data_IF_293938752839
#
_entry.id   IF_293938752839
#
_cell.length_a   1.000
_cell.length_b   1.000
_cell.length_c   1.000
_cell.angle_alpha   90.00
_cell.angle_beta   90.00
_cell.angle_gamma   90.00
#
_symmetry.space_group_name_H-M   'P 1'
#
loop_
_entity.id
_entity.type
_entity.pdbx_description
1 polymer ?
#
# COMPACT_ATOMS: atom_id res chain seq x y z
N UNK A 1 13.88 68.83 -28.33
CA UNK A 1 15.00 68.47 -28.99
C UNK A 1 14.63 66.83 -28.56
N UNK A 2 14.48 66.12 -29.85
CA UNK A 2 14.12 65.06 -29.96
C UNK A 2 15.33 63.82 -30.18
N UNK A 3 15.08 62.97 -29.41
CA UNK A 3 15.91 61.58 -29.76
C UNK A 3 15.48 60.55 -30.52
N UNK A 4 15.41 59.78 -31.27
CA UNK A 4 15.00 59.32 -32.41
C UNK A 4 15.92 57.71 -32.00
N UNK A 5 14.82 56.59 -31.56
CA UNK A 5 15.36 55.69 -31.39
C UNK A 5 15.22 54.85 -32.62
N UNK A 6 16.01 53.95 -33.03
CA UNK A 6 15.40 52.96 -34.68
C UNK A 6 15.02 52.04 -34.52
N UNK A 7 13.93 51.95 -34.83
CA UNK A 7 13.57 50.18 -35.04
C UNK A 7 14.51 49.20 -36.20
N UNK A 8 14.45 48.39 -35.87
CA UNK A 8 15.83 47.56 -36.60
C UNK A 8 15.31 45.92 -36.12
N UNK A 9 14.95 44.83 -36.96
CA UNK A 9 14.66 42.99 -36.89
C UNK A 9 13.97 42.52 -36.90
N UNK A 10 12.86 42.44 -37.57
CA UNK A 10 12.30 41.51 -37.80
C UNK A 10 13.06 40.17 -38.00
N UNK A 11 13.19 39.23 -37.32
CA UNK A 11 13.69 37.82 -37.59
C UNK A 11 12.89 36.61 -37.19
N UNK A 12 12.22 36.20 -38.38
CA UNK A 12 11.16 34.70 -38.69
C UNK A 12 11.30 34.09 -37.05
N UNK A 13 10.52 33.96 -36.78
CA UNK A 13 10.12 32.69 -35.70
C UNK A 13 9.58 31.70 -36.07
N UNK A 14 10.37 30.73 -36.87
CA UNK A 14 9.98 29.63 -37.63
C UNK A 14 9.42 28.92 -36.63
N UNK A 15 7.77 28.11 -36.92
CA UNK A 15 7.15 27.74 -36.17
C UNK A 15 8.01 25.78 -36.46
N UNK A 16 9.05 25.10 -35.39
CA UNK A 16 9.05 23.99 -35.77
C UNK A 16 8.46 23.11 -35.02
N UNK A 17 7.39 22.67 -36.00
CA UNK A 17 6.48 21.30 -35.03
C UNK A 17 7.13 20.64 -34.54
N UNK A 18 7.57 20.30 -33.46
CA UNK A 18 7.98 18.82 -32.49
C UNK A 18 6.74 18.01 -32.28
N UNK A 19 7.62 17.30 -33.36
CA UNK A 19 6.98 16.33 -33.52
C UNK A 19 7.44 15.35 -32.68
N UNK A 20 6.17 14.92 -31.15
CA UNK A 20 6.40 13.82 -30.43
C UNK A 20 5.92 12.41 -30.61
N UNK A 21 6.85 12.32 -31.27
CA UNK A 21 7.57 10.60 -31.31
C UNK A 21 9.21 10.28 -31.15
N UNK A 22 8.91 9.21 -30.14
CA UNK A 22 10.17 8.98 -30.33
C UNK A 22 10.94 9.56 -28.90
N UNK A 23 11.02 8.67 -27.28
CA UNK A 23 11.77 8.55 -26.68
C UNK A 23 11.36 6.97 -26.23
N UNK A 24 11.57 6.30 -26.95
CA UNK A 24 11.46 4.62 -26.82
C UNK A 24 12.63 4.21 -27.36
N UNK A 25 13.80 4.07 -26.27
CA UNK A 25 15.06 3.20 -27.01
C UNK A 25 15.76 3.28 -25.19
N UNK A 26 16.28 2.39 -24.92
CA UNK A 26 15.69 0.94 -24.31
C UNK A 26 16.74 -0.04 -23.49
N UNK A 27 16.33 -1.49 -23.37
CA UNK A 27 17.36 -1.97 -22.75
C UNK A 27 16.99 -3.40 -23.45
N UNK A 28 17.81 -3.93 -24.50
CA UNK A 28 17.50 -5.29 -24.95
C UNK A 28 19.29 -5.81 -24.17
N UNK A 29 18.39 -7.00 -23.37
CA UNK A 29 19.61 -7.80 -23.10
C UNK A 29 18.84 -9.64 -23.42
N UNK A 30 18.94 -10.02 -24.35
CA UNK A 30 18.47 -11.84 -24.12
C UNK A 30 19.30 -12.48 -24.13
N UNK A 31 19.21 -13.65 -23.35
CA UNK A 31 19.59 -14.96 -23.86
C UNK A 31 18.90 -16.15 -24.21
N UNK A 32 18.85 -16.46 -24.89
CA UNK A 32 19.53 -18.19 -25.40
C UNK A 32 18.58 -19.11 -24.92
N UNK A 33 17.66 -19.78 -25.91
CA UNK A 33 16.86 -21.67 -25.90
C UNK A 33 18.10 -22.19 -25.22
N UNK A 34 17.33 -23.21 -23.97
CA UNK A 34 17.95 -25.04 -24.74
C UNK A 34 16.46 -25.43 -24.42
N UNK A 35 16.28 -26.51 -25.22
CA UNK A 35 15.20 -27.41 -25.32
C UNK A 35 15.01 -28.21 -23.98
N UNK A 36 13.98 -28.93 -23.97
CA UNK A 36 13.82 -30.36 -23.44
C UNK A 36 12.62 -30.55 -24.01
N UNK A 37 12.84 -32.02 -24.78
CA UNK A 37 11.68 -33.08 -25.45
C UNK A 37 11.59 -33.38 -24.44
N UNK A 38 10.70 -33.46 -23.50
CA UNK A 38 10.26 -34.71 -22.55
C UNK A 38 8.67 -35.13 -22.78
N UNK A 39 8.36 -36.34 -24.05
CA UNK A 39 7.43 -37.16 -23.77
C UNK A 39 6.86 -38.09 -22.42
N UNK A 40 5.44 -38.22 -22.59
CA UNK A 40 5.08 -39.44 -21.72
C UNK A 40 3.92 -38.95 -20.49
N UNK A 41 2.82 -39.17 -20.25
CA UNK A 41 1.61 -39.37 -19.26
C UNK A 41 0.91 -38.91 -19.43
N UNK A 42 -0.30 -39.42 -20.40
CA UNK A 42 -1.46 -39.09 -20.36
C UNK A 42 -2.07 -39.67 -19.22
N UNK A 43 -2.74 -39.15 -18.09
CA UNK A 43 -3.96 -39.53 -17.58
C UNK A 43 -4.97 -38.72 -17.29
N UNK A 44 -6.12 -39.31 -18.09
CA UNK A 44 -7.87 -38.87 -17.71
C UNK A 44 -8.04 -38.02 -16.56
N UNK A 45 -7.62 -36.73 -16.67
CA UNK A 45 -7.78 -35.97 -15.72
C UNK A 45 -9.57 -36.08 -15.86
N UNK A 46 -10.00 -36.33 -14.34
CA UNK A 46 -11.49 -36.36 -14.47
C UNK A 46 -11.55 -34.78 -14.33
N UNK A 47 -12.67 -34.11 -15.39
CA UNK A 47 -12.81 -32.55 -15.46
C UNK A 47 -13.47 -32.78 -14.40
N UNK A 48 -12.45 -32.02 -13.04
CA UNK A 48 -13.33 -31.43 -11.73
C UNK A 48 -13.48 -30.30 -12.23
N UNK A 49 -14.81 -29.70 -13.08
CA UNK A 49 -15.18 -28.34 -13.44
C UNK A 49 -14.89 -27.30 -12.46
N UNK A 50 -14.51 -26.46 -12.56
CA UNK A 50 -13.49 -25.50 -12.11
C UNK A 50 -15.07 -24.70 -10.76
N UNK A 51 -15.29 -25.15 -10.03
CA UNK A 51 -16.23 -24.52 -9.58
C UNK A 51 -15.44 -22.80 -9.39
N UNK A 52 -15.92 -22.02 -9.22
CA UNK A 52 -15.74 -20.28 -8.35
C UNK A 52 -15.65 -20.38 -7.35
N UNK A 53 -14.42 -19.89 -7.07
CA UNK A 53 -13.47 -20.30 -5.29
C UNK A 53 -14.50 -19.58 -4.66
N UNK A 54 -15.20 -20.44 -3.44
CA UNK A 54 -16.15 -19.70 -2.34
C UNK A 54 -15.58 -18.59 -1.72
N UNK A 55 -16.76 -17.48 -1.90
CA UNK A 55 -16.49 -16.00 -1.51
C UNK A 55 -15.85 -16.45 0.23
N UNK A 56 -14.64 -15.06 0.43
CA UNK A 56 -13.94 -15.27 1.67
C UNK A 56 -15.15 -14.58 2.82
N UNK A 57 -15.96 -15.04 3.41
CA UNK A 57 -16.49 -14.20 4.27
C UNK A 57 -15.84 -13.66 6.01
N UNK A 58 -15.49 -12.59 6.23
CA UNK A 58 -15.02 -12.34 7.22
C UNK A 58 -15.97 -12.70 8.72
N UNK A 59 -15.41 -13.44 9.27
CA UNK A 59 -15.57 -13.90 10.29
C UNK A 59 -15.25 -13.44 11.98
N UNK A 60 -14.57 -12.58 12.00
CA UNK A 60 -14.01 -11.79 13.27
C UNK A 60 -15.08 -10.79 13.96
N UNK A 61 -15.08 -9.97 15.13
CA UNK A 61 -15.63 -9.14 15.47
C UNK A 61 -16.01 -7.91 14.62
N UNK A 62 -17.31 -7.33 14.96
CA UNK A 62 -18.37 -6.63 14.44
C UNK A 62 -18.20 -5.43 15.26
N UNK A 63 -18.41 -5.77 16.56
CA UNK A 63 -18.05 -4.36 17.36
C UNK A 63 -17.17 -3.40 17.52
N UNK A 64 -17.39 -2.37 17.89
CA UNK A 64 -16.31 -1.09 18.17
C UNK A 64 -15.35 -1.83 19.14
N UNK A 65 -14.33 -1.03 18.98
CA UNK A 65 -13.46 -1.86 19.34
C UNK A 65 -13.34 -0.76 20.65
N UNK A 66 -12.92 -1.67 21.81
CA UNK A 66 -12.87 -0.77 23.20
C UNK A 66 -11.32 -0.87 23.38
N UNK A 67 -10.48 0.05 23.05
CA UNK A 67 -9.42 0.56 22.87
C UNK A 67 -8.78 0.41 24.36
N UNK A 68 -7.06 -0.55 24.22
CA UNK A 68 -6.53 -0.96 25.96
C UNK A 68 -5.31 -0.67 24.95
N UNK A 69 -4.22 -0.32 26.36
CA UNK A 69 -2.69 -0.49 26.29
C UNK A 69 -2.18 -1.48 25.45
N UNK A 70 -2.65 -2.57 25.89
CA UNK A 70 -2.24 -3.72 24.99
C UNK A 70 -2.99 -4.18 23.29
N UNK A 71 -3.68 -3.18 22.88
CA UNK A 71 -4.79 -3.64 21.76
C UNK A 71 -4.16 -2.28 20.70
N UNK A 72 -3.67 -1.26 21.02
CA UNK A 72 -3.81 0.32 20.50
C UNK A 72 -2.63 0.01 19.70
N UNK A 73 -1.53 -0.29 19.70
CA UNK A 73 -0.29 -1.11 19.14
C UNK A 73 -0.65 -1.88 17.65
N UNK A 74 -1.76 -2.77 17.89
CA UNK A 74 -1.94 -3.55 17.38
C UNK A 74 -3.17 -3.07 16.12
N UNK A 75 -3.89 -2.96 16.78
CA UNK A 75 -4.86 -1.74 16.47
C UNK A 75 -4.65 -0.46 14.80
N UNK A 76 -3.37 0.43 15.58
CA UNK A 76 -2.45 0.81 14.73
C UNK A 76 -1.82 0.26 13.45
N UNK A 77 -0.93 -0.74 13.81
CA UNK A 77 -0.70 -1.45 12.71
C UNK A 77 -1.25 -2.15 11.46
N UNK A 78 -2.63 -2.21 11.73
CA UNK A 78 -3.58 -2.34 11.46
C UNK A 78 -3.51 -1.73 10.29
N UNK A 79 -3.59 -0.91 10.65
CA UNK A 79 -4.22 0.74 10.02
C UNK A 79 -3.33 1.17 9.25
N UNK A 80 -1.58 1.28 9.48
CA UNK A 80 -0.72 1.85 8.69
C UNK A 80 0.45 0.71 8.08
N UNK A 81 0.66 -0.09 8.77
CA UNK A 81 1.37 -1.14 8.17
C UNK A 81 0.73 -2.43 7.90
N UNK A 82 -0.18 -2.91 7.76
CA UNK A 82 -0.42 -4.42 8.13
C UNK A 82 -0.95 -5.50 8.93
N UNK A 83 0.10 -4.95 10.25
CA UNK A 83 -0.10 -6.24 11.07
C UNK A 83 0.28 -7.38 10.58
N UNK A 84 0.20 -8.51 11.39
CA UNK A 84 0.25 -9.56 11.02
C UNK A 84 -0.64 -10.24 10.01
N UNK A 85 -1.28 -9.65 9.58
CA UNK A 85 -2.24 -9.92 8.26
C UNK A 85 -2.40 -9.36 7.20
N UNK A 86 -0.80 -8.58 6.36
CA UNK A 86 -0.55 -8.29 5.07
C UNK A 86 -1.65 -7.28 4.67
N UNK A 87 -1.99 -6.09 5.30
CA UNK A 87 -3.10 -5.01 4.90
C UNK A 87 -2.15 -3.87 5.16
N UNK A 88 -1.48 -3.79 4.88
CA UNK A 88 -0.59 -2.62 4.82
C UNK A 88 -1.25 -1.47 3.96
N UNK A 89 -2.19 -0.42 4.24
CA UNK A 89 -3.16 0.41 3.80
C UNK A 89 -2.02 1.06 2.84
N UNK A 90 -1.18 1.24 3.06
CA UNK A 90 0.57 2.10 1.96
C UNK A 90 0.68 1.19 1.49
N UNK A 91 0.90 -0.23 1.16
CA UNK A 91 1.52 -0.86 0.26
C UNK A 91 2.53 -1.31 0.36
N UNK A 92 3.17 -1.69 1.49
CA UNK A 92 4.34 -2.07 2.59
C UNK A 92 4.29 -2.68 3.49
N UNK A 93 4.31 -3.80 3.37
CA UNK A 93 4.85 -4.63 4.49
C UNK A 93 6.06 -4.73 5.27
N UNK A 94 5.71 -4.75 6.51
CA UNK A 94 6.78 -4.91 7.45
C UNK A 94 7.54 -6.06 8.27
N UNK A 95 8.74 -6.56 7.57
CA UNK A 95 9.00 -7.63 7.81
C UNK A 95 10.35 -7.09 8.95
N UNK A 96 9.89 -7.50 10.66
CA UNK A 96 10.92 -7.60 11.46
C UNK A 96 12.07 -8.70 11.30
N UNK A 97 13.22 -8.38 10.87
CA UNK A 97 14.26 -8.46 10.73
C UNK A 97 14.79 -9.31 9.38
N UNK A 98 15.74 -8.19 9.31
CA UNK A 98 17.31 -9.62 8.16
C UNK A 98 17.34 -8.77 7.02
N UNK A 99 18.07 -7.63 6.13
CA UNK A 99 18.32 -7.46 5.21
C UNK A 99 17.86 -8.47 3.56
N UNK A 100 16.68 -7.75 3.26
CA UNK A 100 16.56 -7.25 1.94
C UNK A 100 15.39 -7.12 1.71
N UNK A 101 15.25 -5.49 1.31
CA UNK A 101 13.96 -4.86 1.15
C UNK A 101 13.30 -5.26 -0.02
N UNK A 102 12.40 -6.31 0.28
CA UNK A 102 11.86 -6.89 -0.61
C UNK A 102 10.11 -5.81 -0.44
N UNK A 103 9.95 -5.12 -1.42
CA UNK A 103 8.93 -4.04 -1.81
C UNK A 103 7.89 -5.00 -1.49
N UNK A 104 6.99 -4.31 -0.24
CA UNK A 104 5.72 -4.15 -0.40
C UNK A 104 4.83 -5.43 -0.55
N UNK A 105 4.63 -6.64 0.11
CA UNK A 105 3.89 -7.39 0.12
C UNK A 105 2.46 -7.55 0.90
N UNK A 106 2.33 -6.37 1.13
CA UNK A 106 0.77 -5.51 1.63
C UNK A 106 -0.28 -5.60 0.67
N UNK A 107 -1.48 -5.69 0.98
CA UNK A 107 -2.87 -5.92 0.05
C UNK A 107 -2.85 -4.33 -0.70
N UNK A 108 -2.72 -3.24 -0.13
CA UNK A 108 -2.28 -2.25 -0.97
C UNK A 108 -1.30 -2.20 -2.50
N UNK A 109 0.05 -2.89 -2.20
CA UNK A 109 0.95 -3.05 -2.65
C UNK A 109 0.62 -3.93 -4.18
N UNK A 110 0.01 -5.45 -3.48
CA UNK A 110 -0.59 -6.09 -4.47
C UNK A 110 -1.65 -4.81 -5.03
N UNK A 111 -2.81 -4.20 -4.20
CA UNK A 111 -3.77 -3.72 -5.04
C UNK A 111 -3.28 -2.27 -6.59
N UNK A 112 -1.97 -1.41 -5.72
CA UNK A 112 -1.57 -0.97 -6.75
C UNK A 112 -0.67 -1.52 -8.02
N UNK A 113 -0.12 -2.50 -7.61
CA UNK A 113 0.55 -3.91 -8.77
C UNK A 113 -0.31 -4.28 -9.47
N UNK A 114 -1.38 -5.28 -9.15
CA UNK A 114 -2.69 -5.28 -9.68
C UNK A 114 -3.34 -3.62 -10.88
N UNK A 115 -3.34 -3.07 -10.08
CA UNK A 115 -3.76 -1.33 -10.86
C UNK A 115 -2.83 -1.63 -11.78
N UNK A 116 -1.91 -1.78 -11.71
CA UNK A 116 -0.47 -1.10 -12.82
C UNK A 116 -0.98 -2.46 -13.85
N UNK A 117 -0.25 -3.25 -13.59
CA UNK A 117 -0.82 -4.43 -14.75
C UNK A 117 -1.98 -4.11 -15.21
N UNK A 118 -2.99 -3.95 -14.55
CA UNK A 118 -4.41 -4.34 -15.67
C UNK A 118 -4.36 -2.77 -16.67
N UNK A 119 -3.90 -1.88 -16.06
CA UNK A 119 -3.36 -0.37 -16.94
C UNK A 119 -2.61 -0.89 -18.16
N UNK A 120 -1.32 -1.73 -17.69
CA UNK A 120 -0.47 -1.96 -18.71
C UNK A 120 -1.55 -2.72 -19.63
N UNK A 121 -2.32 -3.56 -19.48
CA UNK A 121 -2.82 -4.62 -19.73
C UNK A 121 -3.68 -4.13 -20.93
N UNK A 122 -4.49 -3.58 -20.60
CA UNK A 122 -5.81 -2.35 -21.20
C UNK A 122 -4.82 -1.48 -22.49
N UNK A 123 -4.18 -1.03 -22.12
CA UNK A 123 -3.32 0.18 -22.79
C UNK A 123 -2.73 -0.95 -23.92
N UNK A 124 -2.48 -1.78 -23.64
CA UNK A 124 -1.77 -2.75 -24.65
C UNK A 124 -2.69 -3.34 -25.81
N UNK A 125 -4.35 -3.67 -25.29
CA UNK A 125 -4.89 -4.38 -25.83
C UNK A 125 -5.44 -3.17 -27.00
N UNK A 126 -5.61 -2.04 -26.44
CA UNK A 126 -5.98 -0.95 -27.66
C UNK A 126 -4.66 -0.79 -28.84
N UNK A 127 -3.65 -0.43 -28.90
CA UNK A 127 -2.44 -0.33 -28.89
C UNK A 127 -2.58 -1.60 -30.70
N UNK A 128 -2.96 -2.78 -29.92
CA UNK A 128 -2.84 -3.93 -31.08
C UNK A 128 -4.12 -4.34 -32.08
N UNK A 129 -5.03 -3.41 -32.03
CA UNK A 129 -6.50 -3.45 -33.19
C UNK A 129 -6.53 -1.46 -33.95
N UNK A 130 -6.27 -1.68 -34.95
CA UNK A 130 -6.86 -0.66 -35.53
C UNK A 130 -8.27 -1.21 -36.28
N UNK A 131 -9.05 -1.84 -35.41
CA UNK A 131 -10.35 -2.21 -35.49
C UNK A 131 -11.06 -1.99 -34.75
N UNK A 132 -12.14 -2.15 -33.99
CA UNK A 132 -13.20 -2.62 -32.83
C UNK A 132 -13.65 -3.57 -32.98
N UNK A 133 -13.11 -4.83 -33.03
CA UNK A 133 -13.26 -5.81 -32.68
C UNK A 133 -14.49 -6.05 -31.38
N UNK A 134 -15.91 -6.48 -31.79
CA UNK A 134 -16.32 -7.03 -30.43
C UNK A 134 -15.28 -8.28 -30.17
N UNK A 135 -14.79 -8.24 -29.38
CA UNK A 135 -14.04 -9.19 -28.49
C UNK A 135 -14.90 -10.59 -28.10
N UNK A 136 -15.32 -10.86 -29.31
CA UNK A 136 -15.98 -12.93 -29.19
C UNK A 136 -14.60 -13.24 -28.70
N UNK A 137 -14.11 -13.05 -27.35
CA UNK A 137 -13.27 -14.22 -26.37
C UNK A 137 -12.37 -14.03 -26.82
N UNK A 138 -11.37 -13.59 -27.75
CA UNK A 138 -9.63 -13.49 -27.96
C UNK A 138 -8.87 -12.55 -27.15
N UNK A 139 -8.08 -13.49 -25.93
CA UNK A 139 -7.16 -12.99 -25.05
C UNK A 139 -5.93 -12.27 -25.57
N UNK A 140 -5.94 -11.27 -24.60
CA UNK A 140 -4.56 -11.15 -24.31
C UNK A 140 -4.25 -11.47 -23.47
N UNK A 141 -3.03 -12.49 -23.48
CA UNK A 141 -1.91 -13.40 -22.23
C UNK A 141 -1.22 -11.97 -21.66
N UNK A 142 -1.40 -12.34 -20.87
CA UNK A 142 -0.74 -11.08 -19.23
C UNK A 142 0.74 -11.82 -19.80
N UNK A 143 1.62 -11.26 -19.37
CA UNK A 143 3.30 -11.66 -18.49
C UNK A 143 3.11 -12.36 -17.41
N UNK A 144 3.45 -13.67 -16.83
CA UNK A 144 3.75 -14.00 -15.82
C UNK A 144 5.37 -14.91 -15.99
N UNK A 145 5.69 -14.16 -14.93
CA UNK A 145 6.86 -15.26 -15.12
C UNK A 145 6.74 -17.02 -14.99
N UNK A 146 6.15 -17.27 -14.51
CA UNK A 146 5.32 -18.29 -14.74
C UNK A 146 3.58 -18.20 -14.49
N UNK A 147 2.80 -19.85 -14.64
CA UNK A 147 1.41 -19.70 -14.76
C UNK A 147 1.34 -18.56 -16.10
N UNK A 148 -0.01 -18.69 -15.73
CA UNK A 148 -0.82 -17.84 -16.87
C UNK A 148 -2.09 -16.51 -15.97
N UNK A 149 -2.27 -15.51 -16.84
CA UNK A 149 -3.27 -14.80 -16.89
C UNK A 149 -4.51 -14.72 -17.95
N UNK A 150 -5.65 -14.87 -17.77
CA UNK A 150 -6.68 -14.98 -19.08
C UNK A 150 -7.40 -14.21 -19.05
N UNK A 151 -8.14 -13.30 -19.72
CA UNK A 151 -8.66 -11.90 -19.85
C UNK A 151 -9.81 -12.43 -20.69
N UNK A 152 -11.21 -12.61 -20.33
CA UNK A 152 -12.45 -12.68 -20.99
C UNK A 152 -13.58 -11.11 -20.91
N UNK A 153 -14.51 -10.79 -21.90
CA UNK A 153 -15.21 -9.83 -21.79
C UNK A 153 -15.27 -8.82 -22.69
N UNK A 154 -15.96 -7.85 -22.38
CA UNK A 154 -16.40 -6.77 -23.19
C UNK A 154 -16.27 -5.81 -22.89
N UNK A 155 -15.39 -4.42 -23.40
CA UNK A 155 -15.16 -3.03 -24.05
C UNK A 155 -15.74 -2.80 -24.75
N UNK A 156 -16.29 -1.31 -24.85
CA UNK A 156 -16.75 -0.33 -25.53
C UNK A 156 -16.10 0.33 -26.08
N UNK A 157 -16.38 0.86 -27.52
CA UNK A 157 -15.57 1.55 -28.19
C UNK A 157 -15.46 2.92 -27.53
N UNK A 158 -15.66 3.23 -26.10
CA UNK A 158 -14.98 4.36 -25.65
C UNK A 158 -13.67 3.86 -24.75
N UNK A 159 -13.91 2.25 -24.53
CA UNK A 159 -12.99 1.83 -23.43
C UNK A 159 -13.46 1.45 -21.90
N UNK A 160 -14.76 1.87 -22.13
CA UNK A 160 -15.65 1.90 -20.97
C UNK A 160 -16.04 -0.10 -20.62
N UNK A 161 -16.53 -0.53 -19.76
CA UNK A 161 -16.51 -1.71 -19.82
C UNK A 161 -16.62 -2.95 -18.60
N UNK A 162 -16.67 -3.77 -19.18
CA UNK A 162 -16.37 -5.42 -17.87
C UNK A 162 -15.66 -6.61 -18.23
N UNK A 163 -14.81 -7.09 -17.66
CA UNK A 163 -13.71 -7.90 -17.83
C UNK A 163 -13.37 -8.39 -16.90
N UNK A 164 -13.13 -9.90 -16.87
CA UNK A 164 -13.03 -10.50 -15.76
C UNK A 164 -11.47 -11.18 -16.23
N UNK A 165 -10.98 -11.46 -15.43
CA UNK A 165 -9.16 -11.59 -15.57
C UNK A 165 -9.23 -13.21 -14.35
N UNK A 166 -9.05 -13.66 -15.04
CA UNK A 166 -8.60 -14.81 -13.95
C UNK A 166 -6.97 -15.65 -14.21
N UNK A 167 -6.29 -15.57 -12.95
CA UNK A 167 -4.81 -15.79 -12.53
C UNK A 167 -4.95 -17.63 -12.36
N UNK A 168 -3.79 -17.94 -13.08
CA UNK A 168 -4.16 -19.70 -12.96
C UNK A 168 -2.50 -19.39 -12.60
N UNK A 169 -2.15 -19.75 -11.09
CA UNK A 169 -0.39 -19.69 -10.68
C UNK A 169 0.09 -18.60 -11.24
N UNK A 170 -0.10 -17.57 -11.44
CA UNK A 170 0.40 -16.29 -12.26
C UNK A 170 1.19 -15.93 -11.39
N UNK A 171 2.72 -16.35 -11.06
CA UNK A 171 3.92 -15.63 -10.46
C UNK A 171 4.80 -14.25 -11.15
N UNK A 172 4.74 -13.70 -10.21
CA UNK A 172 5.10 -12.12 -10.13
C UNK A 172 5.73 -11.54 -9.67
N UNK A 173 6.96 -11.12 -9.39
CA UNK A 173 7.92 -10.49 -8.17
C UNK A 173 7.76 -11.39 -7.22
N UNK A 174 8.13 -13.02 -7.20
CA UNK A 174 8.21 -14.08 -5.97
C UNK A 174 6.76 -14.17 -5.58
N UNK A 175 5.91 -13.55 -5.59
CA UNK A 175 4.53 -13.91 -5.45
C UNK A 175 3.67 -14.47 -6.30
N UNK A 176 3.21 -15.53 -6.10
CA UNK A 176 1.91 -16.51 -7.16
C UNK A 176 0.93 -15.87 -6.65
N UNK A 177 0.17 -15.21 -7.96
CA UNK A 177 -1.69 -15.01 -7.66
C UNK A 177 -2.16 -16.45 -8.26
N UNK A 178 -3.57 -16.62 -7.32
CA UNK A 178 -4.60 -17.58 -8.17
C UNK A 178 -5.88 -17.21 -7.96
N UNK A 179 -6.43 -17.17 -8.49
CA UNK A 179 -8.13 -16.53 -8.65
C UNK A 179 -9.02 -15.93 -9.72
N UNK A 180 -10.28 -15.54 -9.87
CA UNK A 180 -10.84 -14.85 -10.71
C UNK A 180 -10.77 -13.50 -9.71
N UNK A 181 -10.83 -12.41 -10.95
CA UNK A 181 -10.99 -10.93 -10.40
C UNK A 181 -12.00 -10.35 -12.06
N UNK A 182 -12.76 -9.73 -11.31
CA UNK A 182 -13.24 -8.56 -12.69
C UNK A 182 -12.89 -7.38 -12.71
N UNK A 183 -12.93 -6.91 -13.43
CA UNK A 183 -12.23 -5.23 -13.65
C UNK A 183 -13.25 -4.51 -14.81
N UNK A 184 -14.34 -3.59 -13.60
CA UNK A 184 -14.80 -2.82 -14.39
C UNK A 184 -14.50 -1.57 -14.72
N UNK A 185 -14.38 -1.03 -15.94
CA UNK A 185 -13.87 0.49 -16.39
C UNK A 185 -15.27 1.22 -16.42
N UNK A 186 -14.86 2.26 -15.68
CA UNK A 186 -16.29 3.33 -15.41
C UNK A 186 -15.83 4.52 -16.01
N UNK A 187 -14.99 5.11 -15.98
CA UNK A 187 -14.10 6.01 -17.13
C UNK A 187 -12.81 5.51 -17.67
N UNK A 188 -12.80 6.05 -19.08
CA UNK A 188 -11.70 5.70 -19.76
C UNK A 188 -11.41 7.27 -20.42
N UNK A 189 -9.83 8.06 -20.06
CA UNK A 189 -9.52 8.52 -20.76
C UNK A 189 -9.05 8.54 -22.14
N UNK A 190 -9.18 8.79 -23.21
CA UNK A 190 -8.81 8.56 -24.23
C UNK A 190 -7.65 9.71 -24.76
N UNK A 191 -7.13 10.56 -24.27
CA UNK A 191 -6.39 11.54 -24.30
C UNK A 191 -4.69 11.24 -23.41
N UNK A 192 -5.08 10.06 -22.58
CA UNK A 192 -3.66 9.75 -22.06
C UNK A 192 -4.06 8.00 -21.82
N UNK A 193 -4.78 7.06 -22.29
CA UNK A 193 -4.73 6.10 -23.68
C UNK A 193 -5.29 5.15 -22.01
N UNK A 194 -6.03 5.64 -21.20
CA UNK A 194 -5.58 4.83 -19.50
C UNK A 194 -7.22 4.38 -18.70
N UNK A 195 -7.58 3.92 -18.39
CA UNK A 195 -8.74 3.86 -17.20
C UNK A 195 -8.22 4.69 -16.32
N UNK A 196 -9.56 5.81 -16.25
CA UNK A 196 -8.98 6.81 -15.19
C UNK A 196 -10.21 6.33 -14.05
N UNK A 197 -11.55 5.88 -13.70
CA UNK A 197 -12.26 5.62 -13.22
C UNK A 197 -12.53 3.89 -13.41
N UNK A 198 -11.77 2.87 -12.29
CA UNK A 198 -12.07 1.57 -12.08
C UNK A 198 -12.46 0.80 -11.09
N UNK A 199 -13.06 -0.01 -11.28
CA UNK A 199 -13.49 -1.27 -9.89
C UNK A 199 -12.63 -2.28 -9.94
N UNK A 200 -11.82 -2.87 -9.46
CA UNK A 200 -11.35 -4.26 -9.37
C UNK A 200 -12.19 -4.90 -8.07
N UNK A 201 -12.94 -6.01 -8.64
CA UNK A 201 -13.48 -6.84 -7.52
C UNK A 201 -13.34 -8.44 -7.79
N UNK A 202 -13.02 -9.08 -6.80
CA UNK A 202 -13.09 -10.56 -6.64
C UNK A 202 -13.27 -10.98 -5.38
N UNK A 203 -14.02 -12.55 -5.71
CA UNK A 203 -14.50 -13.72 -4.71
C UNK A 203 -13.58 -13.90 -3.58
N UNK A 204 -12.29 -14.39 -4.32
CA UNK A 204 -11.32 -14.60 -3.32
C UNK A 204 -9.78 -14.94 -4.32
N UNK A 205 -9.20 -14.07 -3.79
CA UNK A 205 -7.67 -13.99 -4.76
C UNK A 205 -6.84 -14.81 -3.31
N UNK A 206 -5.79 -15.72 -4.19
CA UNK A 206 -4.50 -16.48 -3.11
C UNK A 206 -3.55 -15.79 -3.58
N UNK A 207 -2.52 -15.18 -2.96
CA UNK A 207 -1.53 -14.55 -2.80
C UNK A 207 -0.54 -15.36 -2.17
N UNK A 208 0.47 -16.02 -2.60
CA UNK A 208 1.39 -16.89 -1.93
C UNK A 208 2.95 -16.60 -2.39
N UNK A 209 3.88 -16.42 -1.72
CA UNK A 209 5.47 -15.74 -1.45
C UNK A 209 5.87 -16.67 -0.34
N UNK A 210 7.21 -16.11 -0.11
CA UNK A 210 8.30 -16.64 0.95
C UNK A 210 7.73 -16.05 1.91
N UNK A 211 7.07 -14.98 2.21
CA UNK A 211 6.78 -14.47 3.43
C UNK A 211 5.04 -13.69 3.29
N UNK A 212 4.48 -14.06 2.19
CA UNK A 212 3.22 -13.69 1.87
C UNK A 212 2.35 -15.10 1.84
N UNK A 213 1.53 -14.94 2.75
CA UNK A 213 0.58 -16.32 2.46
C UNK A 213 -1.06 -15.75 3.15
N UNK A 214 -1.51 -15.24 2.17
CA UNK A 214 -3.00 -14.24 2.37
C UNK A 214 -4.22 -14.90 1.06
N UNK A 215 -5.34 -14.96 1.51
CA UNK A 215 -6.30 -14.86 0.55
C UNK A 215 -6.87 -13.48 1.01
N UNK A 216 -7.76 -12.95 -0.23
CA UNK A 216 -8.17 -11.44 -0.19
C UNK A 216 -9.88 -11.91 -1.02
N UNK A 217 -10.80 -11.18 -0.23
CA UNK A 217 -12.19 -11.06 -1.20
C UNK A 217 -12.58 -9.30 -0.92
N UNK A 218 -13.49 -9.28 -2.05
CA UNK A 218 -14.26 -7.59 -2.00
C UNK A 218 -13.60 -6.95 -3.06
N UNK A 219 -13.31 -5.43 -2.94
CA UNK A 219 -13.38 -4.88 -3.74
C UNK A 219 -12.41 -3.68 -3.86
N UNK A 220 -11.91 -2.92 -4.73
CA UNK A 220 -10.77 -1.83 -4.86
C UNK A 220 -11.66 -0.93 -6.26
N UNK A 221 -12.03 0.20 -5.55
CA UNK A 221 -12.16 1.13 -6.82
C UNK A 221 -11.08 2.36 -6.72
N UNK A 222 -10.39 2.62 -7.77
CA UNK A 222 -9.29 3.60 -8.22
C UNK A 222 -9.72 4.98 -8.79
N UNK A 223 -10.05 6.07 -8.56
CA UNK A 223 -10.48 6.99 -9.28
C UNK A 223 -8.73 8.10 -9.38
N UNK A 224 -8.87 8.48 -10.61
CA UNK A 224 -7.92 9.95 -10.78
C UNK A 224 -8.89 10.75 -10.63
N UNK A 225 -8.63 11.84 -9.79
CA UNK A 225 -9.30 13.10 -9.48
C UNK A 225 -8.38 13.92 -10.36
N UNK A 226 -7.08 13.79 -10.78
CA UNK A 226 -6.69 15.26 -11.37
C UNK A 226 -5.13 14.73 -11.96
N UNK A 227 -4.57 15.50 -12.93
CA UNK A 227 -3.30 15.33 -13.44
C UNK A 227 -3.25 17.27 -13.66
N UNK A 228 -2.27 17.36 -13.56
CA UNK A 228 -1.88 18.59 -13.25
C UNK A 228 -0.39 18.73 -13.74
N UNK A 229 -0.27 19.27 -14.86
CA UNK A 229 1.29 19.40 -15.49
C UNK A 229 1.33 21.29 -14.85
N UNK A 230 2.22 21.95 -14.03
CA UNK A 230 2.46 22.86 -13.21
C UNK A 230 3.69 22.88 -13.52
N UNK A 231 3.91 23.68 -15.34
CA UNK A 231 5.14 24.00 -16.37
C UNK A 231 6.40 23.00 -16.09
N UNK A 232 7.24 23.38 -16.41
CA UNK A 232 8.80 22.21 -17.04
C UNK A 232 8.48 21.94 -16.05
N UNK A 233 9.12 20.84 -15.97
CA UNK A 233 9.39 19.41 -14.68
C UNK A 233 8.84 19.39 -13.26
N UNK A 234 7.32 19.66 -13.47
CA UNK A 234 6.56 18.92 -12.26
C UNK A 234 5.49 18.42 -12.32
N UNK A 235 5.62 17.30 -12.28
CA UNK A 235 3.64 16.63 -12.67
C UNK A 235 3.44 15.89 -10.75
N UNK A 236 2.34 16.71 -10.94
CA UNK A 236 1.17 16.11 -9.69
C UNK A 236 0.14 15.23 -10.53
N UNK A 237 -0.26 14.15 -9.60
CA UNK A 237 -1.43 12.99 -10.21
C UNK A 237 -1.43 12.85 -8.82
N UNK A 238 -3.23 13.25 -8.64
CA UNK A 238 -3.73 12.89 -7.68
C UNK A 238 -5.13 11.96 -7.74
N UNK A 239 -4.98 11.03 -6.65
CA UNK A 239 -6.16 9.79 -6.94
C UNK A 239 -6.69 9.24 -5.61
N UNK A 240 -7.96 8.79 -5.78
CA UNK A 240 -8.03 8.05 -4.53
C UNK A 240 -8.55 6.41 -4.51
N UNK A 241 -8.09 5.79 -3.64
CA UNK A 241 -8.58 4.64 -3.58
C UNK A 241 -9.45 4.16 -2.81
N UNK A 242 -10.63 3.69 -3.43
CA UNK A 242 -11.77 3.31 -1.79
C UNK A 242 -11.79 1.71 -1.76
N UNK A 243 -11.57 0.88 -1.26
CA UNK A 243 -11.19 -0.29 -0.40
C UNK A 243 -12.58 -1.14 0.50
N UNK A 244 -12.86 -2.28 -0.35
CA UNK A 244 -14.00 -2.98 0.74
C UNK A 244 -13.20 -4.37 0.84
N UNK A 245 -12.33 -4.60 1.60
CA UNK A 245 -11.72 -5.88 1.13
C UNK A 245 -11.95 -6.39 2.52
N UNK A 246 -11.84 -8.01 2.38
CA UNK A 246 -11.40 -9.21 3.81
C UNK A 246 -10.24 -9.54 3.16
N UNK A 247 -9.20 -9.59 4.04
CA UNK A 247 -8.01 -10.47 4.40
C UNK A 247 -8.25 -11.40 5.19
N UNK A 248 -7.54 -12.99 4.91
CA UNK A 248 -7.05 -13.81 5.62
C UNK A 248 -5.53 -14.42 5.65
N UNK A 249 -5.18 -14.42 6.90
CA UNK A 249 -3.65 -14.81 6.47
C UNK A 249 -3.86 -16.27 6.82
N UNK A 250 -3.45 -16.84 6.09
CA UNK A 250 -3.69 -18.57 6.11
C UNK A 250 -2.54 -19.04 6.96
N UNK A 251 -1.29 -18.43 7.46
CA UNK A 251 -0.20 -18.76 8.30
C UNK A 251 -0.63 -18.51 9.86
N UNK A 252 -1.50 -17.39 10.35
CA UNK A 252 -1.55 -16.88 11.71
C UNK A 252 -3.33 -17.58 11.56
N UNK A 253 -4.41 -17.68 10.90
CA UNK A 253 -5.81 -17.79 10.83
C UNK A 253 -6.23 -16.13 10.92
N UNK A 254 -5.88 -15.36 11.44
CA UNK A 254 -6.09 -13.61 11.71
C UNK A 254 -6.62 -13.36 10.13
N UNK A 255 -7.62 -12.53 10.30
CA UNK A 255 -8.95 -11.33 8.97
C UNK A 255 -8.02 -10.16 9.62
N UNK A 256 -8.65 -9.40 8.51
CA UNK A 256 -8.72 -7.76 8.52
C UNK A 256 -9.60 -7.48 7.19
N UNK A 257 -10.49 -6.29 7.85
CA UNK A 257 -11.78 -6.39 7.07
C UNK A 257 -11.67 -4.29 6.57
N UNK A 258 -11.80 -3.92 5.58
CA UNK A 258 -12.07 -2.65 5.15
C UNK A 258 -13.35 -2.31 5.17
N UNK A 259 -13.78 -1.12 5.16
CA UNK A 259 -15.30 -0.74 4.91
C UNK A 259 -15.03 0.59 4.51
N UNK A 260 -15.37 0.86 3.38
CA UNK A 260 -15.36 2.08 2.85
C UNK A 260 -13.66 2.97 2.98
N UNK A 261 -12.82 1.78 3.19
CA UNK A 261 -11.32 2.70 3.27
C UNK A 261 -10.83 3.72 1.85
N UNK A 262 -10.61 4.63 2.22
CA UNK A 262 -10.75 5.77 1.43
C UNK A 262 -9.13 6.43 1.26
N UNK A 263 -8.43 6.02 0.38
CA UNK A 263 -6.86 7.14 0.28
C UNK A 263 -6.69 7.83 -0.54
N UNK A 264 -6.95 8.90 -0.24
CA UNK A 264 -6.67 10.15 -1.27
C UNK A 264 -5.02 10.81 -0.89
N UNK A 265 -4.63 10.39 -2.05
CA UNK A 265 -3.09 10.54 -2.77
C UNK A 265 -2.71 11.81 -3.24
N UNK A 266 -1.85 12.47 -3.55
CA UNK A 266 -1.48 13.20 -4.01
C UNK A 266 0.04 12.96 -4.54
N UNK A 267 0.21 12.85 -5.48
CA UNK A 267 1.99 12.06 -5.87
C UNK A 267 2.47 13.64 -6.65
N UNK A 268 3.54 13.69 -6.12
CA UNK A 268 4.59 14.79 -6.96
C UNK A 268 5.78 14.13 -7.16
N UNK A 269 6.11 14.60 -8.22
CA UNK A 269 6.94 14.49 -9.39
C UNK A 269 8.03 15.25 -9.85
N UNK A 270 9.43 15.58 -9.25
CA UNK A 270 10.03 16.69 -9.99
C UNK A 270 11.20 15.93 -10.86
N UNK A 271 12.15 16.71 -11.43
CA UNK A 271 13.22 16.37 -11.84
C UNK A 271 13.96 15.29 -10.65
N UNK A 272 14.06 15.39 -9.88
CA UNK A 272 15.17 15.33 -8.78
C UNK A 272 14.49 14.23 -7.70
N UNK A 273 13.25 14.99 -7.09
CA UNK A 273 12.54 14.34 -6.11
C UNK A 273 11.42 13.51 -6.53
N UNK A 274 10.60 12.61 -5.52
CA UNK A 274 9.20 12.02 -5.14
C UNK A 274 8.85 12.56 -4.02
N UNK A 275 7.23 12.44 -4.08
CA UNK A 275 6.85 12.30 -2.75
C UNK A 275 5.59 12.15 -2.58
N UNK A 276 4.95 11.59 -1.87
CA UNK A 276 3.47 11.27 -1.84
C UNK A 276 3.04 12.20 -0.34
N UNK A 277 1.97 12.86 -0.61
CA UNK A 277 0.79 13.04 0.17
C UNK A 277 -0.69 12.34 0.93
N UNK A 278 -0.87 11.64 1.46
CA UNK A 278 -1.94 10.68 1.86
C UNK A 278 -3.01 11.34 2.76
N UNK A 279 -4.35 11.09 2.46
CA UNK A 279 -5.44 11.28 3.11
C UNK A 279 -6.09 10.20 3.78
N UNK A 280 -6.05 9.41 4.58
CA UNK A 280 -7.02 8.41 5.12
C UNK A 280 -7.83 8.23 5.64
N UNK A 281 -9.22 7.70 5.10
CA UNK A 281 -10.66 7.92 5.96
C UNK A 281 -11.58 6.58 5.78
N UNK A 282 -11.93 6.07 6.91
CA UNK A 282 -12.39 4.87 6.91
C UNK A 282 -13.03 3.99 7.98
N UNK A 283 -13.05 2.34 8.11
CA UNK A 283 -13.59 1.62 8.89
C UNK A 283 -12.12 0.60 8.53
N UNK A 284 -11.50 0.07 10.20
CA UNK A 284 -10.50 -1.01 9.75
C UNK A 284 -11.56 -1.39 11.07
N UNK A 285 -11.36 -3.32 10.66
CA UNK A 285 -11.73 -4.40 11.43
C UNK A 285 -10.50 -5.26 11.84
N UNK A 286 -10.39 -5.44 12.85
CA UNK A 286 -9.50 -6.47 13.34
C UNK A 286 -10.37 -7.80 13.83
N UNK A 287 -10.01 -8.82 13.66
CA UNK A 287 -10.80 -10.16 14.14
C UNK A 287 -11.28 -10.34 15.73
N UNK A 288 -9.80 -9.95 16.34
CA UNK A 288 -10.38 -10.16 17.83
C UNK A 288 -10.72 -8.94 18.61
N UNK A 289 -10.27 -7.64 18.25
CA UNK A 289 -10.50 -6.12 18.49
C UNK A 289 -11.99 -5.53 18.42
N UNK A 290 -12.37 -5.96 17.17
CA UNK A 290 -13.35 -5.28 16.59
C UNK A 290 -12.95 -4.19 15.29
N UNK A 291 -13.24 -3.28 15.35
CA UNK A 291 -13.50 -2.05 14.46
C UNK A 291 -13.07 -0.94 15.16
N UNK A 292 -12.41 0.05 14.42
CA UNK A 292 -11.54 1.43 14.36
C UNK A 292 -12.34 2.26 13.26
N UNK A 293 -12.87 3.50 13.71
CA UNK A 293 -12.99 4.42 12.43
C UNK A 293 -11.69 5.43 12.36
N UNK A 294 -11.39 5.32 10.73
CA UNK A 294 -9.45 5.96 11.04
C UNK A 294 -10.06 7.35 10.31
N UNK A 295 -9.34 8.61 10.64
CA UNK A 295 -8.80 9.43 9.68
C UNK A 295 -7.86 10.02 9.88
N UNK A 296 -7.36 10.79 9.37
CA UNK A 296 -6.25 11.71 8.88
C UNK A 296 -6.66 13.31 9.57
N UNK A 297 -6.29 13.21 10.90
CA UNK A 297 -6.26 14.79 11.24
C UNK A 297 -5.00 16.17 10.72
N UNK A 298 -3.98 15.24 10.33
CA UNK A 298 -2.96 15.96 9.29
C UNK A 298 -2.75 14.87 7.86
N UNK A 299 -2.60 15.07 6.85
CA UNK A 299 -2.09 14.91 5.89
C UNK A 299 -0.77 14.05 6.45
N UNK A 300 -0.68 12.38 5.80
CA UNK A 300 0.45 11.63 5.77
C UNK A 300 1.39 12.21 4.44
N UNK A 301 2.82 12.36 5.64
CA UNK A 301 3.72 13.09 4.10
C UNK A 301 4.47 12.05 3.99
N UNK A 302 5.14 11.27 2.89
CA UNK A 302 6.31 10.71 2.30
C UNK A 302 7.01 11.41 1.44
N UNK A 303 8.48 11.71 2.15
CA UNK A 303 9.40 12.24 1.55
C UNK A 303 9.64 11.44 -0.17
N UNK A 304 9.77 10.11 -0.12
CA UNK A 304 9.65 9.67 -1.40
C UNK A 304 8.71 8.44 -1.85
N UNK A 305 8.17 8.03 -3.10
CA UNK A 305 7.46 7.18 -3.09
C UNK A 305 7.75 5.98 -3.09
N UNK A 306 8.74 5.38 -2.59
CA UNK A 306 9.17 3.99 -2.10
C UNK A 306 9.52 4.40 -0.57
N UNK A 307 9.21 5.20 0.53
CA UNK A 307 9.32 5.02 1.63
C UNK A 307 8.20 4.45 2.80
N UNK A 308 8.61 3.32 3.46
CA UNK A 308 7.67 2.71 3.72
C UNK A 308 6.77 3.46 5.31
N UNK A 309 7.27 4.95 5.60
CA UNK A 309 6.32 5.40 6.87
C UNK A 309 6.53 6.47 6.47
N UNK A 310 5.73 7.36 7.31
CA UNK A 310 5.29 9.13 7.01
C UNK A 310 6.61 9.64 7.72
N UNK A 311 7.26 10.73 6.93
CA UNK A 311 7.76 11.70 7.54
C UNK A 311 7.47 12.58 8.79
N UNK A 312 6.17 13.04 8.47
CA UNK A 312 5.06 13.38 9.49
C UNK A 312 3.15 13.49 9.09
N UNK A 313 2.78 13.77 9.74
CA UNK A 313 1.15 13.93 9.74
C UNK A 313 0.32 12.96 10.94
N UNK A 314 -0.55 12.78 10.86
CA UNK A 314 -1.77 12.26 12.54
C UNK A 314 -2.61 12.03 11.52
N UNK A 315 -2.86 10.49 12.35
CA UNK A 315 -4.14 9.91 12.29
C UNK A 315 -4.14 9.54 13.82
N UNK A 316 -6.02 9.65 13.60
CA UNK A 316 -7.16 9.31 14.61
C UNK A 316 -7.60 8.29 14.43
N UNK A 317 -7.94 7.19 15.35
CA UNK A 317 -8.57 5.81 15.51
C UNK A 317 -9.87 6.03 16.69
N UNK A 318 -10.59 5.99 15.88
CA UNK A 318 -11.71 5.96 17.24
C UNK A 318 -12.58 4.52 17.23
N UNK A 319 -12.50 4.22 18.41
CA UNK A 319 -12.63 2.45 18.97
C UNK A 319 -14.66 3.47 20.13
N UNK A 320 -14.57 2.51 20.90
CA UNK A 320 -15.93 2.11 21.26
C UNK A 320 -16.01 3.25 23.12
N UNK A 321 -16.65 3.98 23.45
CA UNK A 321 -17.09 4.71 24.16
C UNK A 321 -16.50 6.10 23.93
N UNK A 322 -16.09 5.86 22.72
CA UNK A 322 -15.24 7.63 22.48
C UNK A 322 -13.65 7.87 22.42
N UNK A 323 -12.97 6.41 22.97
CA UNK A 323 -11.43 6.12 22.96
C UNK A 323 -11.13 6.66 22.15
N UNK A 324 -9.89 7.01 22.31
CA UNK A 324 -9.16 7.30 20.69
C UNK A 324 -7.46 6.66 20.76
N UNK A 325 -6.98 6.65 19.69
CA UNK A 325 -5.58 6.76 19.64
C UNK A 325 -5.41 7.56 18.51
N UNK A 326 -4.11 8.42 18.96
CA UNK A 326 -4.26 9.30 18.11
C UNK A 326 -2.19 9.18 17.47
N UNK A 327 -2.29 8.52 16.48
CA UNK A 327 -0.84 8.42 16.16
C UNK A 327 0.24 9.22 15.12
N UNK A 328 1.28 9.62 15.62
CA UNK A 328 1.69 10.97 14.92
C UNK A 328 2.96 10.41 14.50
N UNK A 329 3.19 10.63 12.75
CA UNK A 329 5.00 10.46 12.83
C UNK A 329 5.62 11.51 12.96
N UNK A 330 6.76 11.13 13.51
CA UNK A 330 7.64 11.51 14.06
C UNK A 330 9.29 11.99 13.28
N UNK A 331 9.22 13.37 13.15
CA UNK A 331 10.36 13.84 12.49
C UNK A 331 11.99 12.95 12.85
N UNK A 332 11.95 12.22 13.97
CA UNK A 332 12.88 11.42 14.80
C UNK A 332 13.16 10.39 13.78
N UNK A 333 13.91 10.54 12.47
CA UNK A 333 14.78 9.25 11.93
C UNK A 333 13.64 8.79 11.04
N UNK A 334 12.05 8.93 10.43
CA UNK A 334 11.58 8.80 9.37
C UNK A 334 10.91 7.36 9.91
N UNK A 335 11.19 6.36 10.64
CA UNK A 335 11.12 5.57 11.81
C UNK A 335 10.23 4.99 12.61
N UNK A 336 9.84 6.67 13.24
CA UNK A 336 9.29 6.77 15.09
C UNK A 336 7.50 7.21 14.85
N UNK A 337 6.96 6.21 15.17
CA UNK A 337 5.37 7.17 16.18
C UNK A 337 5.31 7.22 17.25
N UNK A 338 4.78 8.22 17.70
CA UNK A 338 3.91 8.61 18.85
C UNK A 338 2.52 7.91 18.88
N UNK A 339 2.17 7.45 19.93
CA UNK A 339 0.84 7.21 19.97
C UNK A 339 0.27 7.59 21.63
N UNK A 340 -0.40 8.49 21.26
CA UNK A 340 -0.94 9.34 22.42
C UNK A 340 -2.48 8.57 22.52
N UNK A 341 -3.09 8.21 23.47
CA UNK A 341 -4.58 7.21 23.90
C UNK A 341 -5.19 7.64 25.19
N UNK A 342 -6.49 8.02 24.28
CA UNK A 342 -7.93 8.21 25.22
C UNK A 342 -8.20 7.49 25.17
N UNK A 343 -8.06 6.94 26.90
CA UNK A 343 -9.15 5.34 26.75
C UNK A 343 -10.08 5.71 27.13
N UNK A 344 -10.85 6.92 27.90
CA UNK A 344 -11.98 7.32 28.55
C UNK A 344 -12.54 8.10 27.77
N UNK A 345 -12.59 8.10 26.71
CA UNK A 345 -13.20 8.91 25.97
C UNK A 345 -13.68 10.32 26.24
N UNK A 346 -12.66 11.19 27.58
CA UNK A 346 -12.61 12.65 27.80
C UNK A 346 -12.12 13.85 27.05
N UNK A 347 -11.77 13.43 25.68
CA UNK A 347 -10.64 14.11 24.95
C UNK A 347 -9.27 14.57 25.24
N UNK A 348 -8.88 13.87 26.46
CA UNK A 348 -7.39 13.88 26.91
C UNK A 348 -6.65 12.28 26.87
N UNK A 349 -5.07 12.18 26.60
CA UNK A 349 -4.52 11.10 26.47
C UNK A 349 -4.43 10.81 27.98
N UNK A 350 -4.91 9.37 28.07
CA UNK A 350 -4.62 8.82 29.34
C UNK A 350 -2.92 8.21 29.49
N UNK A 351 -3.01 7.91 28.58
CA UNK A 351 -1.45 7.04 28.16
C UNK A 351 -0.76 7.97 26.71
N UNK A 352 0.22 7.66 26.82
CA UNK A 352 1.50 7.84 25.54
C UNK A 352 2.65 6.45 25.61
N UNK A 353 2.99 6.62 23.97
CA UNK A 353 4.23 5.83 23.62
C UNK A 353 5.02 5.95 22.17
N UNK A 354 6.29 6.08 22.66
CA UNK A 354 6.82 6.63 21.37
C UNK A 354 7.36 4.77 20.71
N UNK A 355 7.42 4.65 20.10
CA UNK A 355 7.64 3.47 18.92
C UNK A 355 8.09 3.12 17.73
N UNK A 356 9.04 2.48 17.21
CA UNK A 356 9.56 2.43 15.86
C UNK A 356 8.17 1.97 15.30
N UNK A 357 7.56 2.46 13.81
CA UNK A 357 6.77 1.90 12.82
C UNK A 357 6.94 -0.19 12.89
N UNK A 358 8.24 -0.04 13.00
CA UNK A 358 8.20 -1.43 12.89
C UNK A 358 7.92 -2.72 14.02
N UNK A 359 7.87 -1.48 15.03
CA UNK A 359 7.58 -2.51 16.60
C UNK A 359 6.36 -2.85 16.71
N UNK A 360 5.34 -1.99 16.12
CA UNK A 360 3.95 -2.01 16.41
C UNK A 360 2.96 -3.12 16.84
N UNK A 361 4.18 -3.98 15.52
CA UNK A 361 3.19 -5.37 15.60
C UNK A 361 4.08 -6.63 16.42
N UNK A 362 5.11 -6.06 17.35
CA UNK A 362 6.27 -6.98 17.90
C UNK A 362 6.32 -7.21 19.47
N UNK A 363 7.07 -7.82 20.21
CA UNK A 363 6.80 -7.74 21.47
C UNK A 363 7.12 -6.99 22.05
N UNK A 364 7.76 -5.66 21.67
CA UNK A 364 7.84 -4.25 22.49
C UNK A 364 6.68 -3.18 22.19
N UNK A 365 5.55 -3.34 21.07
CA UNK A 365 4.45 -3.09 20.72
C UNK A 365 3.24 -3.65 21.76
N UNK A 366 3.52 -4.70 22.37
CA UNK A 366 2.53 -5.57 23.41
C UNK A 366 1.59 -4.31 24.42
N UNK A 367 2.45 -4.11 24.95
CA UNK A 367 1.83 -3.05 26.28
C UNK A 367 2.02 -2.28 26.59
N UNK A 368 1.30 -1.01 25.78
CA UNK A 368 1.50 0.31 25.94
C UNK A 368 1.69 0.89 27.33
N UNK A 369 1.09 -0.01 28.65
CA UNK A 369 1.17 0.95 29.44
C UNK A 369 1.90 1.21 30.28
N UNK A 370 2.26 2.15 30.95
CA UNK A 370 3.53 2.69 32.00
C UNK A 370 2.85 2.92 33.50
N UNK A 371 3.37 1.57 34.13
CA UNK A 371 3.05 0.86 35.35
C UNK A 371 3.16 1.80 36.41
N UNK A 372 4.95 1.75 36.23
CA UNK A 372 5.36 2.76 37.32
C UNK A 372 5.55 4.89 36.94
N UNK A 373 5.20 4.63 35.88
CA UNK A 373 4.85 6.56 35.38
C UNK A 373 6.00 7.24 35.25
N UNK A 374 6.91 6.53 34.81
CA UNK A 374 8.23 7.33 34.48
C UNK A 374 8.32 7.37 33.11
N UNK A 375 7.20 7.18 32.52
CA UNK A 375 7.60 7.61 30.72
C UNK A 375 8.03 6.55 29.79
N UNK A 376 8.19 5.46 30.16
CA UNK A 376 8.34 4.03 29.54
C UNK A 376 7.50 3.17 29.91
N UNK A 377 7.20 2.38 28.89
CA UNK A 377 5.76 1.38 28.74
C UNK A 377 6.08 -0.02 29.33
N UNK A 378 5.58 -1.02 29.94
CA UNK A 378 5.82 -1.87 30.21
C UNK A 378 6.07 -2.65 29.59
N UNK A 379 6.32 -2.66 27.92
CA UNK A 379 6.43 -3.83 26.96
C UNK A 379 7.83 -3.39 26.07
N UNK A 380 8.50 -2.06 26.23
CA UNK A 380 10.11 -1.89 26.73
C UNK A 380 10.51 -2.27 27.12
N UNK A 381 10.22 -2.33 28.48
CA UNK A 381 11.05 -2.18 29.80
C UNK A 381 11.23 -3.32 30.00
N UNK A 382 10.04 -4.52 29.77
CA UNK A 382 10.08 -6.08 29.47
C UNK A 382 10.90 -6.43 28.51
N UNK A 383 11.49 -5.86 27.27
CA UNK A 383 12.13 -6.49 26.02
C UNK A 383 13.57 -6.21 26.41
N UNK A 384 14.09 -4.58 26.74
CA UNK A 384 15.33 -4.25 27.45
C UNK A 384 15.40 -4.43 28.11
N UNK A 385 14.95 -4.58 29.36
CA UNK A 385 15.26 -4.60 30.87
C UNK A 385 15.43 -3.83 31.60
N UNK A 386 15.60 -2.20 31.05
CA UNK A 386 15.66 -1.19 32.37
C UNK A 386 14.36 -1.41 32.91
N UNK A 387 14.59 -0.96 34.58
CA UNK A 387 13.60 -0.50 35.56
C UNK A 387 13.17 1.17 35.77
N UNK A 388 13.98 2.10 35.61
CA UNK A 388 14.20 3.73 35.68
C UNK A 388 14.69 3.95 34.41
N UNK A 389 14.02 4.88 33.90
CA UNK A 389 13.89 6.24 33.23
C UNK A 389 15.78 6.64 33.18
N UNK A 390 16.53 6.89 34.41
CA UNK A 390 17.80 7.11 34.57
C UNK A 390 18.08 6.23 34.01
N UNK A 391 18.46 4.67 34.30
CA UNK A 391 19.34 3.89 33.74
C UNK A 391 20.45 3.54 32.43
N UNK A 392 21.19 3.63 32.58
CA UNK A 392 22.32 3.98 31.34
C UNK A 392 23.00 2.16 31.52
N UNK A 393 22.20 1.29 30.96
CA UNK A 393 22.76 -0.24 30.92
C UNK A 393 23.80 -0.48 30.25
N UNK A 394 24.50 0.09 28.98
CA UNK A 394 25.20 -0.20 28.43
C UNK A 394 26.56 0.85 28.77
N UNK A 395 26.20 2.02 29.39
CA UNK A 395 27.49 3.05 29.91
C UNK A 395 27.88 4.14 28.77
N UNK A 396 27.16 4.12 27.70
CA UNK A 396 27.26 5.16 26.80
C UNK A 396 27.00 6.84 27.38
N UNK A 397 26.61 6.74 28.02
CA UNK A 397 26.30 8.29 29.13
C UNK A 397 24.99 8.79 28.21
N UNK A 398 23.88 7.96 28.13
CA UNK A 398 22.39 8.26 27.71
C UNK A 398 21.54 7.46 28.82
N UNK A 399 20.57 8.36 29.21
CA UNK A 399 19.63 7.43 29.82
C UNK A 399 18.47 6.71 28.88
N UNK A 400 18.14 5.63 29.81
CA UNK A 400 16.91 4.71 28.92
C UNK A 400 15.63 5.57 28.37
N UNK A 401 15.21 6.77 28.89
CA UNK A 401 14.32 7.82 28.69
C UNK A 401 14.86 8.13 27.30
N UNK A 402 16.04 8.64 26.90
CA UNK A 402 16.57 9.67 26.04
C UNK A 402 16.41 8.94 25.17
N UNK A 403 17.01 7.39 25.48
CA UNK A 403 17.34 6.34 24.19
C UNK A 403 15.72 5.72 23.52
N UNK A 404 14.76 6.08 24.77
CA UNK A 404 13.17 5.26 24.41
C UNK A 404 12.59 6.56 23.02
N UNK A 405 12.64 7.76 23.92
CA UNK A 405 12.54 8.78 22.36
C UNK A 405 13.39 8.96 21.50
N UNK A 406 14.35 8.56 21.41
CA UNK A 406 15.39 8.45 20.46
C UNK A 406 14.56 7.10 19.33
N UNK A 407 14.20 6.09 19.83
CA UNK A 407 14.21 4.69 19.05
C UNK A 407 15.64 4.07 19.79
N UNK A 408 16.51 4.33 20.32
CA UNK A 408 17.65 3.27 20.57
C UNK A 408 17.75 2.28 21.07
N UNK A 409 18.77 1.36 21.01
CA UNK A 409 18.60 0.02 21.65
C UNK A 409 19.37 0.30 23.22
N UNK A 410 19.23 0.38 24.03
CA UNK A 410 19.52 0.51 25.77
C UNK A 410 20.62 -0.30 26.37
N UNK A 411 21.07 -1.91 25.17
CA UNK A 411 21.41 -2.34 25.40
C UNK A 411 22.86 -2.31 24.67
N UNK A 412 23.37 -1.59 23.61
CA UNK A 412 23.92 -1.37 22.41
C UNK A 412 24.60 -0.18 22.55
N UNK A 413 26.14 -0.12 23.68
CA UNK A 413 26.88 1.22 23.52
C UNK A 413 27.39 1.88 22.15
N UNK A 414 26.56 1.41 21.18
CA UNK A 414 27.03 1.84 19.65
C UNK A 414 25.49 2.69 19.28
N UNK A 415 24.32 2.47 19.94
CA UNK A 415 23.40 2.88 19.48
C UNK A 415 22.89 4.04 20.03
N UNK A 416 23.37 5.50 20.19
CA UNK A 416 22.55 6.10 21.04
C UNK A 416 22.22 6.95 20.42
N UNK A 417 21.40 8.51 20.88
CA UNK A 417 20.46 9.31 20.55
C UNK A 417 21.14 10.16 19.49
#
# INVERSE_FOLDING_TARGET
MGAHVPVGGRDLFERKDMDSSRFLAGTAVGFMLAALAGCGGGGDGGGGGGGEPAPLPYVGSTSQAAITTTDASKLTANVIAGGDSATAILGVSIESGGATQSQGSGLMGVALRLSRTLRDTVASAEQGSSSPRAVDGALVDGVCESGSISTTGQLNADGTGTVTVSFDNCLANGVTVSGPATLRVDHFEMAMDMPTDFTLSFTRLSLRGSTLNVDVGGSLRWLLTGTGCCGVGVTFEAYTITANLVSLNNSTGKMIRTENLRLMNEERLTATSTSLTSVVVGRVFDQDFGYVDIFSITPLFFGTLTQLFPDSGQLLLTGAAGSTIRATATAFGSSMVALELDLDGDGRADNAANLKWADLTGPIGADLGDSDADGLHNSWETFYGPTSKTDDIDLDGFDSLAEYLAGTNPNDINSHP
#
